data_IF_763232373053
#
_entry.id   IF_763232373053
#
_cell.length_a   1.000
_cell.length_b   1.000
_cell.length_c   1.000
_cell.angle_alpha   90.00
_cell.angle_beta   90.00
_cell.angle_gamma   90.00
#
_symmetry.space_group_name_H-M   'P 1'
#
loop_
_entity.id
_entity.type
_entity.pdbx_description
1 polymer ?
#
# COMPACT_ATOMS: atom_id res chain seq x y z
N UNK A 1 11.18 -14.85 -2.70
CA UNK A 1 11.70 -13.96 -2.99
C UNK A 1 11.47 -13.91 -4.37
N UNK A 2 10.90 -12.67 -4.79
CA UNK A 2 11.05 -11.95 -6.46
C UNK A 2 11.67 -10.32 -6.56
N UNK A 3 13.22 -10.57 -6.85
CA UNK A 3 14.06 -9.44 -7.39
C UNK A 3 13.07 -9.36 -8.67
N UNK A 4 13.56 -7.65 -9.13
CA UNK A 4 13.34 -7.13 -10.45
C UNK A 4 14.26 -6.65 -11.56
N UNK A 5 14.86 -8.19 -11.84
CA UNK A 5 16.43 -7.83 -12.85
C UNK A 5 15.69 -7.20 -14.15
N UNK A 6 14.66 -7.42 -14.66
CA UNK A 6 13.52 -6.75 -15.92
C UNK A 6 12.05 -6.52 -15.07
N UNK A 7 11.44 -6.16 -16.25
CA UNK A 7 10.06 -5.67 -15.76
C UNK A 7 9.55 -6.83 -16.88
N UNK A 8 10.35 -7.78 -17.34
CA UNK A 8 9.27 -8.80 -17.96
C UNK A 8 7.62 -9.94 -17.20
N UNK A 9 7.99 -9.55 -15.76
CA UNK A 9 6.84 -10.06 -14.62
C UNK A 9 5.72 -8.90 -14.57
N UNK A 10 5.97 -7.93 -15.44
CA UNK A 10 5.06 -6.55 -14.56
C UNK A 10 4.72 -6.51 -15.90
N UNK A 11 3.11 -6.61 -15.83
CA UNK A 11 2.11 -5.92 -16.54
C UNK A 11 2.15 -4.53 -16.75
N UNK A 12 2.20 -3.96 -17.96
CA UNK A 12 2.41 -2.22 -18.12
C UNK A 12 1.19 -1.46 -17.87
N UNK A 13 0.78 -2.20 -18.60
CA UNK A 13 -0.75 -1.77 -18.37
C UNK A 13 -1.95 -2.42 -17.56
N UNK A 14 -2.27 -2.12 -16.14
CA UNK A 14 -3.36 -3.48 -15.33
C UNK A 14 -4.73 -3.14 -15.63
N UNK A 15 -5.37 -2.32 -16.93
CA UNK A 15 -6.10 -2.41 -17.41
C UNK A 15 -6.31 -3.91 -18.92
N UNK A 16 -5.38 -4.21 -18.71
CA UNK A 16 -5.10 -5.80 -19.77
C UNK A 16 -5.35 -6.65 -18.53
N UNK A 17 -5.16 -6.70 -17.28
CA UNK A 17 -5.32 -7.90 -16.81
C UNK A 17 -6.14 -8.76 -16.66
N UNK A 18 -6.15 -10.14 -16.60
CA UNK A 18 -7.14 -11.00 -17.16
C UNK A 18 -6.76 -12.04 -15.91
N UNK A 19 -6.18 -11.72 -14.80
CA UNK A 19 -6.30 -12.80 -13.64
C UNK A 19 -4.89 -13.84 -14.15
N UNK A 20 -4.72 -13.59 -15.15
CA UNK A 20 -3.27 -14.52 -15.53
C UNK A 20 -1.80 -13.84 -14.00
N UNK A 21 -1.77 -14.58 -13.22
CA UNK A 21 -1.13 -14.70 -11.91
C UNK A 21 -0.36 -15.08 -12.13
N UNK A 22 -0.09 -16.20 -12.94
CA UNK A 22 1.17 -16.89 -13.55
C UNK A 22 1.82 -16.26 -14.19
N UNK A 23 1.94 -15.50 -15.47
CA UNK A 23 2.18 -14.45 -16.34
C UNK A 23 3.19 -13.32 -15.95
N UNK A 24 2.66 -12.83 -14.74
CA UNK A 24 1.90 -11.33 -14.40
C UNK A 24 2.74 -11.57 -12.76
N UNK A 25 3.60 -11.01 -12.06
CA UNK A 25 3.51 -11.20 -10.27
C UNK A 25 2.80 -9.92 -10.19
N UNK A 26 3.08 -8.64 -11.08
CA UNK A 26 2.72 -7.37 -10.77
C UNK A 26 2.19 -6.88 -12.11
N UNK A 27 1.18 -5.67 -11.33
CA UNK A 27 0.28 -5.35 -12.05
C UNK A 27 0.76 -3.41 -12.22
N UNK A 28 1.08 -2.92 -12.95
CA UNK A 28 1.59 -1.36 -13.15
C UNK A 28 -0.40 -0.88 -13.10
N UNK A 29 -0.78 -0.36 -12.09
CA UNK A 29 -1.99 0.34 -11.48
C UNK A 29 -1.97 1.36 -12.46
N UNK A 30 -0.82 2.80 -12.60
CA UNK A 30 -1.03 3.83 -12.66
C UNK A 30 0.50 4.23 -12.79
N UNK A 31 1.16 4.97 -13.47
CA UNK A 31 2.12 5.75 -13.75
C UNK A 31 3.10 4.86 -14.50
N UNK A 32 4.54 5.00 -14.24
CA UNK A 32 5.59 5.03 -14.97
C UNK A 32 6.50 4.42 -14.11
N UNK A 33 7.50 2.81 -14.17
CA UNK A 33 8.21 2.16 -13.71
C UNK A 33 9.54 1.80 -15.16
N UNK A 34 10.75 2.31 -14.18
CA UNK A 34 11.47 1.58 -15.54
C UNK A 34 12.71 0.87 -14.34
N UNK A 35 13.12 -0.07 -14.94
CA UNK A 35 14.69 -0.77 -14.46
C UNK A 35 15.46 0.20 -14.51
N UNK A 36 16.42 0.25 -13.15
CA UNK A 36 17.58 0.85 -13.52
C UNK A 36 18.73 0.92 -14.19
N UNK A 37 18.77 -0.54 -14.91
CA UNK A 37 19.58 -1.20 -15.59
C UNK A 37 19.44 -2.00 -16.62
N UNK A 38 19.98 -2.68 -17.88
CA UNK A 38 19.51 -3.58 -18.54
C UNK A 38 20.38 -5.54 -17.82
N UNK A 39 20.87 -4.91 -16.99
CA UNK A 39 21.65 -6.05 -16.43
C UNK A 39 21.14 -6.19 -14.98
N UNK A 40 19.90 -6.46 -15.06
CA UNK A 40 19.27 -6.90 -13.40
C UNK A 40 19.48 -5.52 -12.27
N UNK A 41 19.15 -4.30 -12.87
CA UNK A 41 18.73 -3.59 -12.00
C UNK A 41 18.07 -3.42 -10.44
N UNK A 42 17.27 -2.48 -10.47
CA UNK A 42 16.44 -2.43 -9.37
C UNK A 42 14.99 -1.75 -10.21
N UNK A 43 13.74 -1.67 -9.22
CA UNK A 43 12.52 -1.31 -10.19
C UNK A 43 12.36 0.20 -9.41
N UNK A 44 12.61 0.65 -10.34
CA UNK A 44 12.52 2.53 -10.37
C UNK A 44 10.65 2.82 -10.18
N UNK A 45 10.40 3.70 -8.94
CA UNK A 45 9.22 3.94 -9.38
C UNK A 45 8.97 5.48 -9.71
N UNK A 46 8.55 6.07 -10.78
CA UNK A 46 8.53 7.36 -11.11
C UNK A 46 7.73 7.92 -10.90
N UNK A 47 7.93 9.31 -10.65
CA UNK A 47 6.95 10.64 -10.03
C UNK A 47 6.99 12.06 -10.96
N UNK A 48 6.21 12.15 -11.63
CA UNK A 48 6.06 13.17 -12.67
C UNK A 48 4.84 14.28 -11.82
N UNK A 49 5.01 15.31 -12.76
CA UNK A 49 4.07 16.49 -11.97
C UNK A 49 2.81 16.02 -13.07
N UNK A 50 3.09 15.25 -14.33
CA UNK A 50 1.87 14.84 -14.85
C UNK A 50 1.42 13.14 -14.72
N UNK A 51 2.44 12.47 -14.25
CA UNK A 51 1.42 11.52 -14.24
C UNK A 51 0.88 10.80 -12.68
N UNK A 52 1.43 11.86 -11.65
CA UNK A 52 0.54 12.11 -10.35
C UNK A 52 0.93 10.99 -9.95
N UNK A 53 2.10 10.04 -9.77
CA UNK A 53 3.08 9.09 -9.28
C UNK A 53 2.62 7.96 -9.40
N UNK A 54 3.45 6.89 -9.22
CA UNK A 54 3.00 5.49 -9.38
C UNK A 54 2.61 4.54 -8.60
N UNK A 55 2.25 3.56 -8.71
CA UNK A 55 1.62 2.33 -8.17
C UNK A 55 1.47 1.37 -8.69
N UNK A 56 2.12 0.35 -7.96
CA UNK A 56 2.29 -1.35 -8.47
C UNK A 56 2.18 -1.99 -7.59
N UNK A 57 1.03 -2.98 -8.00
CA UNK A 57 0.53 -4.16 -7.08
C UNK A 57 0.75 -5.88 -7.73
N UNK A 58 0.82 -6.35 -6.57
CA UNK A 58 1.09 -7.92 -6.81
C UNK A 58 -0.13 -8.26 -7.43
N UNK A 59 0.11 -9.15 -8.34
CA UNK A 59 -1.30 -10.26 -8.87
C UNK A 59 -1.61 -11.24 -8.31
N UNK A 60 -0.90 -11.65 -7.13
CA UNK A 60 -1.50 -12.50 -5.79
C UNK A 60 -1.68 -11.76 -4.26
N UNK A 61 -3.11 -12.48 -4.04
CA UNK A 61 -3.24 -12.11 -2.37
C UNK A 61 -2.25 -12.55 -1.79
N UNK A 62 -2.12 -12.15 -0.53
CA UNK A 62 -1.45 -13.00 0.60
C UNK A 62 -2.52 -12.60 1.99
N UNK A 63 -2.54 -13.81 2.30
CA UNK A 63 -3.97 -13.57 3.58
C UNK A 63 -2.51 -14.18 5.37
N UNK A 64 -1.76 -13.24 5.71
CA UNK A 64 -0.86 -13.36 6.77
C UNK A 64 0.39 -13.90 5.98
N UNK A 65 1.52 -13.60 7.23
CA UNK A 65 2.88 -13.96 6.47
C UNK A 65 3.87 -12.60 6.57
N UNK A 66 4.45 -13.15 6.38
CA UNK A 66 6.20 -12.10 6.46
C UNK A 66 6.22 -11.57 4.95
N UNK A 67 5.84 -10.50 5.18
CA UNK A 67 6.27 -9.30 3.32
C UNK A 67 7.40 -8.64 4.20
N UNK A 68 8.84 -8.72 3.09
CA UNK A 68 9.67 -7.87 3.52
C UNK A 68 10.43 -7.34 2.26
N UNK A 69 10.12 -5.84 1.95
CA UNK A 69 10.40 -4.87 1.03
C UNK A 69 11.83 -4.58 1.21
N UNK A 70 12.68 -4.65 0.44
CA UNK A 70 14.48 -4.33 0.39
C UNK A 70 14.11 -2.80 -0.74
N UNK A 71 14.19 -2.04 0.38
CA UNK A 71 14.23 -0.70 -0.90
C UNK A 71 14.79 0.64 -0.65
N UNK A 72 14.94 1.44 -1.32
CA UNK A 72 15.63 2.99 -0.87
C UNK A 72 14.10 4.27 -1.20
N UNK A 73 13.69 5.00 -0.37
CA UNK A 73 12.90 6.23 -0.60
C UNK A 73 13.53 7.26 -1.15
N UNK A 74 12.43 7.90 -1.97
CA UNK A 74 12.44 9.34 -1.70
C UNK A 74 12.94 9.94 -1.00
N UNK A 75 13.34 11.68 -1.20
CA UNK A 75 14.12 12.55 -0.04
C UNK A 75 13.21 13.95 -0.31
N UNK A 76 12.02 13.69 -1.12
CA UNK A 76 12.20 15.64 -1.29
C UNK A 76 10.54 15.59 -0.58
N UNK A 77 10.71 16.81 0.01
CA UNK A 77 9.15 17.08 0.62
C UNK A 77 8.20 17.38 -0.28
N UNK A 78 7.07 16.30 0.23
CA UNK A 78 5.97 16.47 -0.45
C UNK A 78 5.82 15.31 -1.45
N UNK A 79 7.00 14.34 -1.27
CA UNK A 79 6.64 13.22 -1.98
C UNK A 79 6.80 11.99 -1.46
N UNK A 80 6.05 11.49 -1.50
CA UNK A 80 6.03 9.70 -0.57
C UNK A 80 6.09 8.66 -1.13
N UNK A 81 6.78 7.71 -0.77
CA UNK A 81 7.53 6.72 -0.59
C UNK A 81 6.58 5.86 -0.22
N UNK A 82 5.51 4.42 -0.28
CA UNK A 82 5.35 3.49 0.26
C UNK A 82 5.24 2.02 -0.52
N UNK A 83 5.23 0.99 0.76
CA UNK A 83 5.28 -0.16 0.57
C UNK A 83 4.01 -0.46 1.61
N UNK A 84 2.75 -0.65 1.38
CA UNK A 84 1.63 -1.43 1.96
C UNK A 84 1.01 -2.71 1.15
N UNK A 85 0.16 -3.36 2.25
CA UNK A 85 -0.97 -4.23 1.82
C UNK A 85 -2.09 -3.55 1.48
N UNK A 86 -3.00 -3.94 0.67
CA UNK A 86 -4.48 -3.65 0.53
C UNK A 86 -5.49 -4.45 0.17
N UNK A 87 -6.15 -5.02 0.88
CA UNK A 87 -7.42 -5.82 0.52
C UNK A 87 -8.74 -5.01 -0.08
N UNK A 88 -9.23 -5.91 -0.49
CA UNK A 88 -10.46 -5.36 -2.09
C UNK A 88 -11.42 -4.21 -1.05
N UNK A 89 -11.81 -5.17 0.80
CA UNK A 89 -12.43 -4.21 1.37
C UNK A 89 -12.15 -3.46 2.39
N UNK A 90 -10.29 -3.09 2.19
CA UNK A 90 -9.39 -1.93 2.08
C UNK A 90 -9.06 -2.08 4.29
N UNK A 91 -8.98 -3.41 4.30
CA UNK A 91 -8.03 -3.52 4.79
C UNK A 91 -6.42 -3.24 4.27
N UNK A 92 -5.71 -2.53 5.20
CA UNK A 92 -4.40 -2.22 5.01
C UNK A 92 -3.75 -2.16 6.00
N UNK A 93 -2.05 -2.14 5.54
CA UNK A 93 -1.15 -2.15 6.48
C UNK A 93 -0.12 -1.50 5.92
N UNK A 94 0.76 -0.61 6.63
CA UNK A 94 1.20 0.16 5.95
C UNK A 94 2.95 0.50 6.48
N UNK A 95 3.68 0.55 5.79
CA UNK A 95 5.20 1.42 5.42
C UNK A 95 5.01 2.63 4.66
N UNK A 96 4.84 3.95 5.17
CA UNK A 96 5.34 5.03 4.75
C UNK A 96 6.76 6.12 5.22
N UNK A 97 6.78 6.66 4.20
CA UNK A 97 8.07 7.19 4.21
C UNK A 97 7.56 8.56 3.58
N UNK A 98 7.40 9.88 4.28
CA UNK A 98 7.48 11.24 3.88
C UNK A 98 8.88 11.71 3.60
N UNK A 99 8.63 12.19 2.20
CA UNK A 99 10.29 12.34 1.49
C UNK A 99 11.24 13.00 2.32
N UNK A 100 11.16 14.07 2.98
CA UNK A 100 12.01 14.81 3.21
C UNK A 100 12.43 14.35 5.10
N UNK A 101 12.43 13.23 5.73
CA UNK A 101 12.03 12.95 6.72
C UNK A 101 13.02 11.06 6.93
N UNK A 102 14.44 11.50 5.92
CA UNK A 102 14.85 10.11 5.41
C UNK A 102 16.07 9.53 6.37
N UNK A 103 15.61 9.67 8.16
CA UNK A 103 15.62 8.79 9.03
C UNK A 103 14.96 7.94 9.71
N UNK A 104 13.51 8.15 9.37
CA UNK A 104 12.25 7.99 9.72
C UNK A 104 11.33 6.72 8.90
N UNK A 105 10.63 6.13 9.25
CA UNK A 105 9.52 5.07 8.74
C UNK A 105 8.69 5.27 9.44
N UNK A 106 7.25 5.31 8.88
CA UNK A 106 5.97 5.38 9.69
C UNK A 106 5.18 4.31 9.18
N UNK A 107 4.53 3.86 10.36
CA UNK A 107 4.00 2.25 10.67
C UNK A 107 2.35 2.32 10.25
N UNK A 108 1.29 2.56 10.02
CA UNK A 108 -0.16 2.65 10.22
C UNK A 108 -0.80 1.13 9.98
N UNK A 109 -2.19 1.28 9.86
CA UNK A 109 -3.20 0.03 9.70
C UNK A 109 -4.65 0.97 9.45
N UNK A 110 -5.09 0.12 8.55
CA UNK A 110 -6.61 0.52 8.33
C UNK A 110 -7.57 -0.81 8.52
N UNK A 111 -9.14 -0.88 8.95
CA UNK A 111 -9.41 -1.90 9.10
C UNK A 111 -11.22 -1.36 8.33
N UNK A 112 -10.89 -2.36 7.08
CA UNK A 112 -11.79 -1.90 5.93
C UNK A 112 -12.49 -0.31 5.57
N UNK A 113 -11.34 0.25 5.27
CA UNK A 113 -11.14 1.59 4.81
C UNK A 113 -12.14 1.98 5.89
N UNK A 114 -11.89 1.95 7.12
CA UNK A 114 -12.58 3.32 8.47
C UNK A 114 -11.51 3.86 8.53
N UNK A 115 -11.22 5.21 8.40
CA UNK A 115 -10.67 6.05 8.75
C UNK A 115 -11.12 6.76 9.96
N UNK A 116 -9.91 6.84 11.17
CA UNK A 116 -10.44 7.09 12.65
C UNK A 116 -10.03 8.48 12.55
N UNK A 117 -10.49 9.24 13.28
CA UNK A 117 -10.80 10.16 13.88
C UNK A 117 -8.77 11.04 14.81
N UNK A 118 -8.49 9.57 15.31
CA UNK A 118 -6.91 9.78 15.46
C UNK A 118 -6.51 8.81 14.55
N UNK A 119 -4.83 8.58 13.89
CA UNK A 119 -4.53 8.25 13.12
C UNK A 119 -3.49 6.56 13.81
N UNK A 120 -4.19 5.65 13.62
CA UNK A 120 -2.95 4.34 14.24
C UNK A 120 -1.88 4.73 13.70
N UNK A 121 -1.31 5.63 13.13
CA UNK A 121 0.28 6.40 12.67
C UNK A 121 1.27 6.05 13.75
N UNK A 122 2.69 6.12 13.67
CA UNK A 122 3.91 5.70 14.61
C UNK A 122 5.40 5.43 13.54
N UNK A 123 5.83 6.48 14.23
CA UNK A 123 7.35 6.63 13.37
C UNK A 123 8.50 5.66 14.42
N UNK A 124 8.87 4.94 13.48
CA UNK A 124 10.43 4.86 13.86
C UNK A 124 11.64 5.78 13.68
N UNK A 125 12.23 5.91 14.26
CA UNK A 125 13.39 6.74 14.19
C UNK A 125 14.81 6.24 14.00
N UNK A 126 15.70 6.84 14.09
CA UNK A 126 17.21 6.55 14.14
C UNK A 126 17.80 5.71 12.62
N UNK A 127 17.09 5.64 11.75
CA UNK A 127 17.53 4.88 10.76
C UNK A 127 18.95 5.88 9.80
N UNK A 128 19.82 5.29 9.12
CA UNK A 128 19.91 5.94 8.04
C UNK A 128 19.66 6.37 7.16
N UNK A 129 20.22 7.51 6.56
CA UNK A 129 19.69 7.76 5.26
C UNK A 129 19.09 6.80 4.37
N UNK A 130 17.82 6.75 4.15
CA UNK A 130 16.86 5.68 3.79
C UNK A 130 16.56 6.13 2.27
N UNK A 131 17.09 7.53 1.86
CA UNK A 131 17.31 7.47 0.00
C UNK A 131 18.95 7.15 -0.50
N UNK A 132 19.55 6.77 0.61
CA UNK A 132 21.18 6.81 0.09
C UNK A 132 21.38 5.20 0.61
N UNK A 133 20.41 4.27 1.50
CA UNK A 133 20.68 3.57 1.91
C UNK A 133 19.63 1.90 2.08
N UNK A 134 19.87 1.22 1.57
CA UNK A 134 18.82 0.13 1.49
C UNK A 134 18.41 -0.66 2.48
N UNK A 135 17.16 -0.22 2.94
CA UNK A 135 16.46 -0.56 4.40
C UNK A 135 15.69 -2.22 4.10
N UNK A 136 15.59 -3.06 4.49
CA UNK A 136 14.41 -4.51 4.71
C UNK A 136 13.51 -3.41 5.56
N UNK A 137 12.47 -3.40 5.25
CA UNK A 137 11.11 -2.89 5.86
C UNK A 137 9.93 -4.56 5.81
N UNK A 138 9.88 -4.60 6.61
CA UNK A 138 8.97 -6.24 7.17
C UNK A 138 7.87 -5.67 8.08
N UNK A 139 6.67 -6.41 7.01
CA UNK A 139 5.71 -6.85 7.87
C UNK A 139 5.62 -8.40 8.35
N UNK A 140 5.73 -8.42 9.31
CA UNK A 140 4.98 -9.62 9.80
C UNK A 140 3.29 -9.70 10.60
N UNK A 141 2.97 -10.24 9.63
CA UNK A 141 1.24 -10.31 9.90
C UNK A 141 0.86 -11.60 10.08
N UNK A 142 0.62 -11.93 11.52
CA UNK A 142 -0.22 -12.80 11.63
C UNK A 142 -1.79 -12.90 11.83
N UNK A 143 -2.40 -14.05 12.19
CA UNK A 143 -3.85 -13.88 12.81
C UNK A 143 -3.75 -13.66 14.03
N UNK A 144 -2.91 -13.21 14.79
CA UNK A 144 -2.73 -12.36 16.22
C UNK A 144 -2.38 -11.86 16.60
N UNK A 145 -1.25 -11.20 15.87
CA UNK A 145 -0.22 -9.99 15.82
C UNK A 145 0.04 -9.39 14.77
N UNK A 146 0.30 -8.61 14.74
CA UNK A 146 0.83 -7.39 13.66
C UNK A 146 2.41 -6.89 14.09
N UNK A 147 3.69 -7.56 13.32
CA UNK A 147 4.92 -6.55 13.91
C UNK A 147 5.46 -5.70 12.49
N UNK A 148 6.17 -4.79 12.72
CA UNK A 148 6.66 -3.62 12.17
C UNK A 148 8.34 -4.07 12.18
N UNK A 149 9.00 -4.69 11.33
CA UNK A 149 10.76 -4.55 11.48
C UNK A 149 11.67 -3.78 10.33
N UNK A 150 12.27 -3.46 11.07
CA UNK A 150 13.46 -2.56 9.94
C UNK A 150 14.59 -3.15 9.91
N UNK A 151 15.00 -4.27 9.05
CA UNK A 151 16.56 -5.08 8.69
C UNK A 151 16.97 -5.94 10.02
N UNK A 152 15.49 -6.49 10.47
CA UNK A 152 15.27 -7.53 10.88
C UNK A 152 15.03 -7.07 12.50
N UNK A 153 14.42 -6.01 12.88
CA UNK A 153 14.65 -5.10 14.26
C UNK A 153 13.04 -4.88 14.81
N UNK A 154 12.77 -5.44 15.34
CA UNK A 154 11.07 -5.02 15.73
C UNK A 154 10.86 -3.35 15.89
N UNK A 155 10.50 -2.59 15.79
CA UNK A 155 10.11 -1.46 16.13
C UNK A 155 8.24 -0.92 16.50
N UNK A 156 7.76 -2.06 16.06
CA UNK A 156 6.30 -2.10 16.34
C UNK A 156 5.41 -3.43 16.19
N UNK A 157 4.97 -3.87 17.69
CA UNK A 157 3.42 -4.91 17.52
C UNK A 157 2.61 -4.38 17.84
N UNK A 158 1.14 -4.53 16.88
CA UNK A 158 0.17 -4.48 17.49
C UNK A 158 -0.62 -6.22 17.78
N UNK A 159 -0.89 -6.13 18.93
CA UNK A 159 -1.92 -7.17 19.18
C UNK A 159 -3.29 -7.33 18.49
N UNK A 160 -4.25 -8.14 18.38
CA UNK A 160 -5.18 -8.38 17.75
C UNK A 160 -6.63 -7.73 18.54
N UNK A 161 -6.32 -8.20 20.09
CA UNK A 161 -6.70 -7.92 21.15
C UNK A 161 -7.10 -6.56 21.71
N UNK A 162 -5.56 -5.47 21.06
CA UNK A 162 -6.09 -4.56 21.50
C UNK A 162 -6.51 -3.33 20.10
N UNK A 163 -7.20 -4.19 19.47
CA UNK A 163 -8.05 -3.81 18.43
C UNK A 163 -9.15 -3.73 18.66
N UNK A 164 -10.03 -4.75 19.71
CA UNK A 164 -11.64 -4.75 19.61
C UNK A 164 -12.00 -3.71 20.51
N UNK A 165 -13.23 -3.09 19.82
CA UNK A 165 -13.85 -1.97 20.36
C UNK A 165 -14.57 -2.41 21.51
N UNK A 166 -15.49 -1.49 21.63
CA UNK A 166 -16.09 -1.70 23.39
C UNK A 166 -17.59 -2.97 22.74
N UNK A 167 -18.25 -3.20 21.76
CA UNK A 167 -19.11 -3.56 21.09
C UNK A 167 -18.75 -5.35 20.83
N UNK A 168 -17.48 -5.53 20.76
CA UNK A 168 -16.56 -6.43 20.56
C UNK A 168 -15.65 -6.78 19.33
N UNK A 169 -16.14 -5.70 18.58
CA UNK A 169 -15.24 -5.62 16.93
C UNK A 169 -14.12 -5.96 16.83
N UNK A 170 -13.30 -6.57 16.38
CA UNK A 170 -12.05 -6.72 16.57
C UNK A 170 -11.84 -5.47 14.68
N UNK A 171 -11.25 -4.32 14.99
CA UNK A 171 -10.67 -3.66 13.96
C UNK A 171 -9.46 -4.13 13.02
N UNK A 172 -9.08 -5.44 13.29
CA UNK A 172 -7.87 -6.18 12.92
C UNK A 172 -7.77 -6.25 11.37
N UNK A 173 -6.51 -5.83 10.72
CA UNK A 173 -6.26 -6.39 9.09
C UNK A 173 -6.64 -7.33 9.29
N UNK A 174 -7.26 -8.37 8.37
CA UNK A 174 -7.44 -9.77 8.51
C UNK A 174 -7.82 -10.36 7.39
N UNK A 175 -8.04 -9.64 6.33
CA UNK A 175 -8.72 -9.94 4.95
C UNK A 175 -7.74 -9.76 4.17
N UNK A 176 -7.29 -11.13 2.82
CA UNK A 176 -6.26 -11.17 2.30
C UNK A 176 -6.28 -10.29 1.20
N UNK A 177 -4.81 -9.23 0.85
CA UNK A 177 -4.84 -8.13 0.10
C UNK A 177 -2.96 -8.30 -0.44
N UNK A 178 -3.63 -7.50 -1.46
CA UNK A 178 -2.51 -7.27 -2.39
C UNK A 178 -1.24 -6.52 -2.04
N UNK A 179 -0.25 -6.69 -2.18
CA UNK A 179 1.00 -5.90 -1.78
C UNK A 179 1.10 -4.82 -3.04
N UNK A 180 1.32 -3.40 -2.30
CA UNK A 180 1.20 -2.40 -3.50
C UNK A 180 2.67 -1.70 -2.76
N UNK A 181 3.37 -0.97 -3.99
CA UNK A 181 4.32 -0.21 -4.13
C UNK A 181 4.18 1.25 -4.50
N UNK A 182 4.26 2.33 -3.84
CA UNK A 182 4.20 3.40 -4.72
C UNK A 182 5.23 4.23 -4.12
N UNK A 183 4.99 5.71 -5.20
CA UNK A 183 5.43 6.50 -4.92
C UNK A 183 3.96 7.59 -5.53
N UNK A 184 3.59 8.84 -4.24
CA UNK A 184 3.13 9.45 -4.68
C UNK A 184 2.60 10.83 -4.11
N UNK A 185 2.38 11.61 -4.69
CA UNK A 185 2.46 13.22 -4.36
C UNK A 185 1.40 13.86 -3.62
N UNK A 186 1.69 13.81 -2.03
CA UNK A 186 1.30 13.82 -1.02
C UNK A 186 1.17 15.88 -1.09
N UNK A 187 1.71 15.87 -1.17
CA UNK A 187 2.31 17.92 -1.34
C UNK A 187 1.83 18.61 -2.06
N UNK A 188 0.50 18.29 -2.92
CA UNK A 188 0.01 19.18 -3.88
C UNK A 188 -1.24 20.15 -3.84
N UNK A 189 -1.69 21.07 -4.76
CA UNK A 189 -3.08 21.70 -3.77
C UNK A 189 -4.15 20.93 -3.85
N UNK A 190 -4.70 19.94 -4.16
CA UNK A 190 -5.69 18.92 -4.41
C UNK A 190 -5.97 18.54 -2.48
N UNK A 191 -4.43 18.23 -1.99
CA UNK A 191 -4.81 17.43 -0.95
C UNK A 191 -5.04 18.04 0.35
N UNK A 192 -5.53 17.19 0.81
CA UNK A 192 -5.67 18.15 2.83
C UNK A 192 -4.75 18.97 3.19
N UNK A 193 -4.55 20.04 3.74
CA UNK A 193 -3.83 20.66 4.31
C UNK A 193 -2.98 19.66 5.63
N UNK A 194 -3.17 18.86 6.39
CA UNK A 194 -2.59 17.56 7.06
C UNK A 194 -1.82 16.68 6.45
N UNK A 195 -2.50 16.24 4.97
CA UNK A 195 -1.64 15.42 4.34
C UNK A 195 -0.39 16.11 4.01
N UNK A 196 -0.62 17.67 3.05
CA UNK A 196 0.64 18.47 2.93
C UNK A 196 1.61 18.70 4.18
N UNK A 197 0.88 18.96 5.68
CA UNK A 197 2.19 19.05 6.23
C UNK A 197 3.22 18.19 7.02
N UNK A 198 2.34 16.72 6.86
CA UNK A 198 2.76 15.56 7.20
C UNK A 198 4.13 15.29 6.07
N UNK A 199 3.60 15.34 4.52
CA UNK A 199 4.31 15.11 3.63
C UNK A 199 5.85 16.10 4.01
N UNK A 200 6.06 17.16 4.41
CA UNK A 200 6.79 17.94 4.06
C UNK A 200 7.09 18.97 3.30
N UNK A 201 5.59 19.62 3.34
CA UNK A 201 4.92 20.99 2.93
C UNK A 201 4.88 19.91 1.02
N UNK A 202 4.75 21.24 0.37
CA UNK A 202 4.48 21.31 -1.05
C UNK A 202 5.70 20.68 -1.94
N UNK A 203 5.32 20.12 -3.09
CA UNK A 203 6.09 19.25 -3.79
C UNK A 203 6.89 20.43 -4.57
N UNK A 204 8.62 20.69 -4.35
CA UNK A 204 8.78 21.78 -5.49
C UNK A 204 9.49 21.10 -6.54
N UNK A 205 8.50 21.36 -7.52
CA UNK A 205 8.66 21.15 -8.77
C UNK A 205 9.96 21.61 -10.17
N UNK A 206 10.59 22.73 -8.92
CA UNK A 206 11.82 23.41 -9.54
C UNK A 206 13.00 22.74 -8.66
N UNK A 207 12.92 21.81 -8.01
CA UNK A 207 14.42 20.61 -7.26
C UNK A 207 15.08 20.83 -8.33
N UNK A 208 16.19 20.39 -7.99
CA UNK A 208 17.80 20.54 -9.24
C UNK A 208 17.85 19.18 -9.68
N UNK A 209 16.83 17.88 -8.85
CA UNK A 209 17.01 16.89 -8.95
C UNK A 209 15.83 16.65 -9.73
N UNK A 210 14.14 17.34 -9.89
CA UNK A 210 13.77 16.89 -10.78
C UNK A 210 13.97 17.89 -11.97
N UNK A 211 14.47 18.81 -12.34
CA UNK A 211 15.10 19.60 -13.45
C UNK A 211 16.07 18.46 -13.93
N UNK A 212 16.91 18.13 -13.81
CA UNK A 212 18.01 17.32 -14.07
C UNK A 212 17.70 15.69 -14.56
N UNK A 213 16.60 15.26 -13.83
CA UNK A 213 16.01 13.42 -14.19
C UNK A 213 14.66 13.83 -14.54
N UNK A 214 14.20 14.73 -14.48
CA UNK A 214 12.84 14.85 -15.13
C UNK A 214 11.65 13.95 -13.94
N UNK A 215 12.12 13.93 -12.97
CA UNK A 215 11.41 12.79 -12.33
C UNK A 215 11.83 13.06 -10.50
N UNK A 216 11.14 11.93 -9.76
CA UNK A 216 11.32 11.32 -8.81
C UNK A 216 11.37 10.32 -8.44
N UNK A 217 11.82 10.07 -7.84
CA UNK A 217 11.81 8.47 -7.81
C UNK A 217 11.85 7.95 -6.23
N UNK A 218 11.09 6.66 -6.06
CA UNK A 218 11.86 5.30 -5.15
C UNK A 218 12.00 4.20 -5.99
N UNK A 219 13.47 3.11 -5.12
CA UNK A 219 13.80 1.54 -5.83
C UNK A 219 13.66 1.22 -4.80
N UNK A 220 13.07 -0.11 -5.84
CA UNK A 220 12.56 -1.28 -4.82
C UNK A 220 13.85 -2.38 -5.25
N UNK A 221 14.51 -3.08 -4.33
CA UNK A 221 15.56 -4.13 -5.13
C UNK A 221 14.84 -5.45 -4.95
N UNK A 222 14.26 -6.08 -3.99
CA UNK A 222 13.43 -7.02 -3.64
C UNK A 222 12.26 -7.18 -2.88
N UNK A 223 11.31 -8.32 -3.63
CA UNK A 223 9.90 -8.10 -2.74
C UNK A 223 9.99 -9.72 -2.05
N UNK A 224 10.18 -10.18 -0.49
CA UNK A 224 9.90 -11.78 -0.44
C UNK A 224 8.81 -11.75 0.57
N UNK A 225 7.93 -13.16 0.25
CA UNK A 225 6.78 -13.21 1.00
C UNK A 225 6.98 -14.75 1.56
N UNK A 226 6.44 -15.17 2.80
CA UNK A 226 6.53 -16.40 3.39
C UNK A 226 4.60 -16.11 3.67
N UNK A 227 4.27 -17.02 2.91
CA UNK A 227 2.61 -16.87 3.59
C UNK A 227 2.18 -17.76 4.51
N UNK A 228 1.59 -17.21 5.69
CA UNK A 228 1.14 -17.93 6.82
C UNK A 228 -0.12 -18.01 7.29
N UNK A 229 -1.30 -18.71 6.16
CA UNK A 229 -2.56 -18.64 6.15
C UNK A 229 -2.91 -19.69 7.50
N UNK A 230 -4.15 -19.80 8.25
CA UNK A 230 -4.33 -20.25 9.23
C UNK A 230 -4.69 -21.64 9.01
N UNK A 231 -4.81 -21.87 7.89
CA UNK A 231 -4.95 -23.59 7.41
C UNK A 231 -4.31 -23.13 6.02
N UNK A 232 -3.26 -24.46 6.16
CA UNK A 232 -2.44 -25.03 4.55
C UNK A 232 -3.33 -25.21 3.65
N UNK A 233 -2.79 -24.26 2.07
CA UNK A 233 -3.58 -24.58 1.00
C UNK A 233 -3.20 -25.60 0.14
N UNK A 234 -4.48 -26.13 -0.12
CA UNK A 234 -4.39 -27.78 -0.68
C UNK A 234 -4.01 -27.39 -2.49
N UNK A 235 -3.44 -28.44 -2.96
CA UNK A 235 -2.54 -28.42 -4.61
C UNK A 235 -3.96 -28.03 -5.08
N UNK A 236 -3.24 -26.71 -6.04
CA UNK A 236 -3.86 -26.18 -7.07
C UNK A 236 -5.26 -25.10 -6.43
N UNK A 237 -4.94 -24.66 -5.53
CA UNK A 237 -5.14 -23.11 -4.75
C UNK A 237 -4.89 -22.02 -5.53
N UNK A 238 -5.26 -21.11 -6.08
CA UNK A 238 -4.61 -20.25 -6.55
C UNK A 238 -5.52 -18.57 -6.39
N UNK A 239 -6.30 -18.76 -5.85
CA UNK A 239 -7.40 -17.73 -5.72
C UNK A 239 -7.58 -17.37 -3.79
N UNK A 240 -8.43 -16.67 -3.35
CA UNK A 240 -9.35 -16.43 -1.76
C UNK A 240 -10.74 -16.02 -2.24
N UNK A 241 -11.52 -16.09 -1.53
CA UNK A 241 -12.97 -15.72 -1.62
C UNK A 241 -13.48 -15.41 -0.75
N UNK A 242 -14.49 -14.06 -0.37
CA UNK A 242 -15.21 -14.20 0.44
C UNK A 242 -16.41 -14.80 0.44
N UNK A 243 -16.56 -15.13 1.57
CA UNK A 243 -17.74 -16.11 2.14
C UNK A 243 -18.71 -15.24 3.13
N UNK A 244 -19.68 -16.18 3.83
CA UNK A 244 -20.58 -15.18 4.31
C UNK A 244 -20.13 -14.44 5.88
N UNK A 245 -20.46 -13.79 6.76
CA UNK A 245 -19.65 -12.70 7.66
C UNK A 245 -19.70 -13.99 8.57
N UNK A 246 -18.49 -13.81 8.97
CA UNK A 246 -17.34 -14.95 9.82
C UNK A 246 -17.88 -13.60 11.33
N UNK A 247 -18.05 -12.15 11.54
CA UNK A 247 -18.28 -11.34 12.58
C UNK A 247 -19.00 -10.37 11.98
N UNK A 248 -19.61 -9.45 12.89
CA UNK A 248 -19.64 -7.97 12.35
C UNK A 248 -18.92 -7.17 11.40
N UNK A 249 -18.84 -7.48 10.12
CA UNK A 249 -18.60 -6.86 9.27
C UNK A 249 -17.44 -7.74 8.55
N UNK A 250 -16.52 -8.95 9.20
CA UNK A 250 -15.54 -9.33 8.40
C UNK A 250 -16.42 -10.42 7.84
N UNK A 251 -15.81 -10.75 6.91
CA UNK A 251 -16.16 -11.67 5.85
C UNK A 251 -15.34 -13.09 6.16
N UNK A 252 -15.96 -14.53 6.13
CA UNK A 252 -15.19 -15.59 5.98
C UNK A 252 -14.14 -15.52 5.18
N UNK A 253 -13.36 -16.16 4.96
CA UNK A 253 -11.84 -16.18 3.31
C UNK A 253 -12.25 -18.05 3.54
N UNK A 254 -12.16 -18.20 2.21
CA UNK A 254 -12.02 -19.86 1.71
C UNK A 254 -10.96 -19.88 0.69
N UNK A 255 -10.68 -20.80 0.40
CA UNK A 255 -9.59 -20.73 -0.85
C UNK A 255 -10.59 -21.54 -1.84
N UNK A 256 -10.28 -21.01 -3.29
CA UNK A 256 -10.49 -21.41 -4.28
C UNK A 256 -9.42 -21.67 -5.72
N UNK A 257 -10.09 -21.96 -6.80
CA UNK A 257 -9.05 -22.35 -7.66
C UNK A 257 -9.11 -21.61 -9.11
N UNK A 258 -10.16 -20.93 -8.93
CA UNK A 258 -10.49 -19.79 -9.77
C UNK A 258 -9.66 -18.58 -9.99
N UNK A 259 -9.51 -17.75 -10.98
CA UNK A 259 -8.53 -17.13 -11.56
C UNK A 259 -9.57 -15.56 -10.94
N UNK A 260 -8.41 -14.79 -10.74
CA UNK A 260 -8.95 -13.56 -9.82
C UNK A 260 -9.11 -12.21 -10.79
N UNK A 261 -9.70 -12.02 -11.33
CA UNK A 261 -9.82 -10.74 -12.07
C UNK A 261 -9.86 -9.73 -11.23
N UNK A 262 -8.62 -8.79 -11.26
CA UNK A 262 -8.60 -7.45 -10.67
C UNK A 262 -9.51 -6.58 -10.98
N UNK A 263 -10.75 -6.29 -10.37
CA UNK A 263 -11.67 -5.81 -10.60
C UNK A 263 -11.40 -4.53 -11.31
N UNK A 264 -12.31 -4.55 -13.12
CA UNK A 264 -11.99 -3.04 -13.69
C UNK A 264 -12.64 -2.88 -12.86
N UNK A 265 -12.46 -1.60 -12.97
CA UNK A 265 -13.45 -0.21 -12.19
C UNK A 265 -14.10 -0.35 -13.74
N UNK A 266 -15.33 -0.84 -13.76
CA UNK A 266 -16.03 -0.77 -15.03
C UNK A 266 -17.75 -1.34 -14.74
N UNK A 267 -18.35 -0.52 -14.12
CA UNK A 267 -19.82 -1.06 -14.27
C UNK A 267 -20.76 -1.95 -13.74
N UNK A 268 -20.86 -2.31 -11.91
CA UNK A 268 -21.80 -2.33 -11.89
C UNK A 268 -23.00 -1.95 -12.73
N UNK A 269 -23.87 -2.65 -13.33
CA UNK A 269 -24.85 -2.75 -14.16
C UNK A 269 -26.12 -2.93 -13.52
N UNK A 270 -25.92 -2.35 -12.00
CA UNK A 270 -27.30 -1.79 -11.52
C UNK A 270 -28.56 -2.25 -12.02
N UNK A 271 -29.18 -3.25 -12.09
CA UNK A 271 -30.68 -3.47 -12.23
C UNK A 271 -31.05 -2.16 -11.62
N UNK A 272 -32.41 -1.59 -12.46
CA UNK A 272 -33.10 0.05 -12.50
C UNK A 272 -33.49 0.19 -11.04
N UNK A 273 -33.03 0.89 -10.27
CA UNK A 273 -34.05 1.40 -9.48
C UNK A 273 -33.61 2.68 -8.98
N UNK A 274 -34.65 3.64 -9.16
CA UNK A 274 -34.50 5.01 -9.62
C UNK A 274 -33.81 5.82 -8.22
N UNK A 275 -33.09 6.89 -7.75
CA UNK A 275 -32.69 7.79 -7.03
C UNK A 275 -31.12 7.10 -6.69
N UNK A 276 -30.33 8.58 -6.91
CA UNK A 276 -28.55 8.94 -6.85
C UNK A 276 -28.01 8.56 -7.35
N UNK A 277 -27.03 8.75 -8.08
CA UNK A 277 -25.70 9.12 -8.67
C UNK A 277 -24.81 10.28 -8.27
N UNK A 278 -23.86 9.16 -7.05
CA UNK A 278 -23.17 9.82 -6.27
C UNK A 278 -21.68 8.96 -7.17
N UNK A 279 -20.93 10.09 -7.59
CA UNK A 279 -19.23 10.04 -7.80
C UNK A 279 -18.48 9.90 -6.67
N UNK A 280 -18.05 8.95 -6.73
CA UNK A 280 -16.90 8.17 -5.29
C UNK A 280 -15.74 9.11 -6.16
N UNK A 281 -15.39 10.48 -5.83
CA UNK A 281 -14.30 10.74 -5.75
C UNK A 281 -13.68 10.42 -4.74
N UNK A 282 -12.64 9.99 -3.88
CA UNK A 282 -12.15 9.87 -3.18
C UNK A 282 -11.24 11.34 -2.39
N UNK A 283 -12.03 12.44 -1.97
CA UNK A 283 -11.17 13.46 -1.27
C UNK A 283 -12.05 14.05 -0.19
N UNK A 284 -11.70 13.46 1.24
CA UNK A 284 -11.98 13.64 2.48
C UNK A 284 -11.78 15.04 2.94
N UNK A 285 -12.70 16.02 2.71
CA UNK A 285 -12.41 17.11 3.47
C UNK A 285 -12.26 17.39 5.26
N UNK A 286 -11.54 17.90 5.47
CA UNK A 286 -11.14 17.86 6.91
C UNK A 286 -12.23 19.34 7.43
N UNK A 287 -13.20 19.44 7.94
CA UNK A 287 -13.44 20.96 8.75
C UNK A 287 -13.63 20.36 10.41
N UNK A 288 -12.53 21.37 10.82
CA UNK A 288 -12.70 21.54 11.91
C UNK A 288 -13.73 22.65 12.55
N UNK A 289 -14.65 22.44 13.38
CA UNK A 289 -14.74 23.29 14.41
C UNK A 289 -14.57 23.21 15.70
N UNK A 290 -14.04 24.38 16.20
CA UNK A 290 -13.61 24.87 17.42
C UNK A 290 -14.17 25.68 18.07
N UNK A 291 -15.37 25.14 18.76
CA UNK A 291 -16.01 25.94 19.66
C UNK A 291 -15.48 26.57 21.08
N UNK A 292 -14.79 27.83 20.99
CA UNK A 292 -13.91 28.41 22.25
C UNK A 292 -15.07 29.54 22.62
N UNK A 293 -15.68 29.46 24.22
CA UNK A 293 -16.89 30.40 24.47
C UNK A 293 -15.38 31.07 25.46
N UNK A 294 -15.69 32.80 25.09
CA UNK A 294 -16.05 33.54 26.03
C UNK A 294 -17.01 34.67 25.00
#
# INVERSE_FOLDING_TARGET
>A
MHSFPDLSRVLMNGTYYDGNATEYDWVLDKGNVINTNSSGGELALLLTETNGGTRLSSTRYVHYGTITARLKTGRWGGVVTAFITMSDIKDEIDWEFPGDATTEGQTNYFWQGNIPTQTHGTTATGLTDTFSNYHDYTLDWQPDSLTWLIDGNIVRTLQRSDTVDSNGVSMYPNTPSRIQLSIWPAGINTSAEGTVQWAGGMINWQDPDYLTDGDFYALVSSVNVTCADPTPPATGVTSYTYGQNASSFTPSIAFSNQSTVNGAMGGIVGVNGPWVMGTVLGAVVFSLIGVGLA
#
